data_IF_544390000935
#
_entry.id   IF_544390000935
#
_cell.length_a   1.000
_cell.length_b   1.000
_cell.length_c   1.000
_cell.angle_alpha   90.00
_cell.angle_beta   90.00
_cell.angle_gamma   90.00
#
_symmetry.space_group_name_H-M   'P 1'
#
loop_
_entity.id
_entity.type
_entity.pdbx_description
1 polymer ?
#
# COMPACT_ATOMS: atom_id res chain seq x y z
N UNK A 1 10.22 4.05 7.51
CA UNK A 1 9.64 4.66 6.30
C UNK A 1 7.88 4.99 6.87
N UNK A 2 7.30 6.02 6.43
CA UNK A 2 5.79 6.24 6.80
C UNK A 2 5.71 6.64 5.45
N UNK A 3 4.90 5.18 5.20
CA UNK A 3 4.13 4.49 3.38
C UNK A 3 2.48 5.28 3.55
N UNK A 4 2.21 6.10 2.72
CA UNK A 4 0.98 7.06 2.60
C UNK A 4 0.31 5.71 1.45
N UNK A 5 -0.96 4.86 1.68
CA UNK A 5 -1.12 4.17 0.78
C UNK A 5 -2.40 4.66 -0.26
N UNK A 6 -2.89 4.59 -1.53
CA UNK A 6 -3.82 5.37 -2.44
C UNK A 6 -3.34 6.49 -2.73
N UNK A 7 -2.21 6.67 -3.15
CA UNK A 7 -2.00 7.82 -4.05
C UNK A 7 -2.42 7.83 -5.86
N UNK A 8 -3.46 8.84 -5.96
CA UNK A 8 -3.87 8.76 -7.29
C UNK A 8 -5.23 8.30 -7.36
N UNK A 9 -5.83 7.78 -5.63
CA UNK A 9 -7.31 7.05 -5.65
C UNK A 9 -8.29 8.29 -5.99
N UNK A 10 -8.39 8.97 -5.36
CA UNK A 10 -9.11 10.48 -5.45
C UNK A 10 -7.78 11.64 -5.34
N UNK A 11 -9.03 12.74 -6.13
CA UNK A 11 -8.27 14.04 -5.70
C UNK A 11 -7.86 14.18 -3.99
N UNK A 12 -8.96 14.07 -3.11
CA UNK A 12 -9.39 14.38 -1.72
C UNK A 12 -7.64 13.55 -0.73
N UNK A 13 -7.69 12.15 -1.44
CA UNK A 13 -6.56 11.43 -1.22
C UNK A 13 -5.15 11.77 -1.93
N UNK A 14 -4.81 12.18 -3.01
CA UNK A 14 -3.98 12.69 -3.69
C UNK A 14 -3.32 14.31 -2.62
N UNK A 15 -4.33 14.81 -2.51
CA UNK A 15 -3.58 15.91 -1.82
C UNK A 15 -3.53 15.92 -0.50
N UNK A 16 -4.04 15.03 0.31
CA UNK A 16 -3.64 15.18 1.69
C UNK A 16 -2.68 14.39 1.81
N UNK A 17 -1.99 13.23 0.85
CA UNK A 17 -0.99 12.50 0.51
C UNK A 17 0.32 13.20 0.12
N UNK A 18 -0.09 14.50 -0.45
CA UNK A 18 1.32 15.56 -0.42
C UNK A 18 1.07 16.56 1.09
N UNK A 19 -0.29 16.71 1.22
CA UNK A 19 0.37 17.80 2.51
C UNK A 19 0.87 16.77 4.01
N UNK A 20 0.52 15.91 3.64
CA UNK A 20 1.48 14.94 4.92
C UNK A 20 3.15 14.54 4.75
N UNK A 21 2.93 14.43 3.39
CA UNK A 21 4.77 14.87 2.81
C UNK A 21 5.10 16.39 3.21
N UNK A 22 4.39 17.38 2.52
CA UNK A 22 5.10 18.55 2.81
C UNK A 22 5.42 18.86 4.47
N UNK A 23 4.69 18.27 5.22
CA UNK A 23 4.65 18.45 6.52
C UNK A 23 5.95 17.94 7.46
N UNK A 24 6.08 16.72 6.40
CA UNK A 24 7.53 16.00 6.89
C UNK A 24 7.58 14.97 7.75
N UNK A 25 6.13 14.73 8.17
CA UNK A 25 5.84 13.11 8.84
C UNK A 25 5.85 11.83 7.26
N UNK A 26 4.95 12.38 6.34
CA UNK A 26 5.54 11.16 5.37
C UNK A 26 6.49 11.01 4.28
N UNK A 27 7.33 9.87 4.65
CA UNK A 27 8.18 9.87 2.97
C UNK A 27 8.28 9.12 1.80
N UNK A 28 7.31 8.52 2.09
CA UNK A 28 6.93 7.55 0.72
C UNK A 28 5.62 7.61 0.42
N UNK A 29 4.76 6.94 -0.94
CA UNK A 29 3.69 6.39 -0.88
C UNK A 29 3.55 5.65 -2.39
N UNK A 30 2.74 5.00 -2.47
CA UNK A 30 2.08 4.38 -3.74
C UNK A 30 1.37 4.96 -4.36
N UNK A 31 1.57 4.86 -5.83
CA UNK A 31 0.40 5.52 -7.23
C UNK A 31 -0.65 4.02 -7.20
N UNK A 32 -1.90 3.95 -7.82
CA UNK A 32 -2.76 3.19 -8.22
C UNK A 32 -2.60 3.56 -9.45
N UNK A 33 -2.11 2.85 -10.72
CA UNK A 33 -1.71 3.33 -11.50
C UNK A 33 -3.51 3.73 -12.56
N UNK A 34 -4.31 2.71 -12.22
CA UNK A 34 -5.80 2.77 -12.73
C UNK A 34 -6.98 3.81 -11.53
N UNK A 35 -6.12 4.13 -10.82
CA UNK A 35 -6.44 5.20 -9.90
C UNK A 35 -7.52 6.49 -10.51
N UNK A 36 -8.28 7.13 -10.14
CA UNK A 36 -9.54 8.12 -11.24
C UNK A 36 -8.55 9.00 -10.93
N UNK A 37 -7.72 9.46 -9.81
CA UNK A 37 -6.62 10.89 -10.08
C UNK A 37 -5.50 10.45 -11.02
N UNK A 38 -4.95 10.04 -11.45
CA UNK A 38 -4.03 9.44 -12.41
C UNK A 38 -3.22 10.87 -12.58
N UNK A 39 -3.79 11.41 -13.56
CA UNK A 39 -3.19 12.64 -14.01
C UNK A 39 -2.48 13.79 -13.01
N UNK A 40 -3.17 14.04 -12.12
CA UNK A 40 -3.20 14.80 -10.83
C UNK A 40 -1.95 13.98 -9.57
N UNK A 41 -1.68 13.02 -9.60
CA UNK A 41 -0.94 12.07 -8.87
C UNK A 41 0.59 11.98 -9.25
N UNK A 42 0.32 12.14 -10.79
CA UNK A 42 1.28 12.26 -11.60
C UNK A 42 1.99 13.26 -11.54
N UNK A 43 1.29 14.35 -11.51
CA UNK A 43 1.84 15.79 -11.79
C UNK A 43 2.59 16.43 -10.34
N UNK A 44 1.99 15.83 -9.00
CA UNK A 44 2.56 15.60 -7.80
C UNK A 44 3.98 14.95 -7.56
N UNK A 45 3.41 13.72 -8.01
CA UNK A 45 4.98 12.96 -7.68
C UNK A 45 6.22 13.23 -8.38
N UNK A 46 6.25 14.16 -9.81
CA UNK A 46 6.94 14.75 -10.63
C UNK A 46 7.49 15.91 -9.71
N UNK A 47 6.33 16.91 -9.10
CA UNK A 47 6.58 17.96 -8.41
C UNK A 47 7.68 17.88 -7.17
N UNK A 48 7.25 16.32 -6.34
CA UNK A 48 7.54 16.29 -5.60
C UNK A 48 8.77 15.38 -5.63
N UNK A 49 10.01 15.04 -6.31
CA UNK A 49 10.89 14.74 -6.31
C UNK A 49 11.63 13.79 -5.28
N UNK A 50 11.40 14.02 -3.89
CA UNK A 50 11.84 13.60 -2.51
C UNK A 50 11.60 12.41 -1.66
N UNK A 51 9.64 12.51 -2.41
CA UNK A 51 8.92 11.79 -2.27
C UNK A 51 9.05 10.67 -2.87
N UNK A 52 9.30 9.43 -1.94
CA UNK A 52 9.50 7.83 -2.61
C UNK A 52 7.88 7.49 -3.20
N UNK A 53 7.88 7.02 -4.58
CA UNK A 53 7.13 6.80 -4.67
C UNK A 53 7.08 5.20 -5.62
N UNK A 54 6.30 4.31 -5.10
CA UNK A 54 5.91 3.14 -5.22
C UNK A 54 4.89 2.50 -6.27
N UNK A 55 4.77 1.50 -6.64
CA UNK A 55 3.64 0.91 -7.19
C UNK A 55 2.41 0.54 -6.15
N UNK A 56 1.20 0.85 -6.23
CA UNK A 56 0.16 0.20 -5.31
C UNK A 56 -0.55 -0.58 -6.72
N UNK A 57 -0.34 -1.49 -6.66
CA UNK A 57 -0.74 -2.46 -7.28
C UNK A 57 -2.53 -2.71 -7.43
N UNK A 58 -3.00 -2.69 -7.91
CA UNK A 58 -4.47 -2.57 -7.57
C UNK A 58 -5.57 -3.66 -8.47
N UNK A 59 -5.98 -5.08 -7.58
CA UNK A 59 -6.49 -6.04 -8.50
C UNK A 59 -7.66 -6.52 -7.88
N UNK A 60 -8.28 -5.16 -7.04
CA UNK A 60 -9.64 -5.40 -6.04
C UNK A 60 -10.47 -4.71 -6.32
N UNK A 61 -10.35 -3.46 -7.79
CA UNK A 61 -11.02 -2.13 -7.60
C UNK A 61 -10.96 -1.50 -8.71
N UNK A 62 -12.22 -1.59 -9.13
CA UNK A 62 -12.39 -0.26 -10.23
C UNK A 62 -11.70 -1.23 -11.72
N UNK A 63 -11.91 -0.77 -13.13
CA UNK A 63 -11.44 -0.83 -14.74
C UNK A 63 -9.93 -1.53 -14.28
N UNK A 64 -9.41 -2.71 -14.89
CA UNK A 64 -7.91 -2.96 -14.85
C UNK A 64 -7.36 -2.47 -16.14
N UNK A 65 -6.21 -2.24 -16.21
CA UNK A 65 -5.41 -1.30 -17.27
C UNK A 65 -5.46 -2.57 -18.67
N UNK A 66 -5.37 -3.79 -18.76
CA UNK A 66 -5.53 -4.77 -19.92
C UNK A 66 -7.04 -5.18 -19.65
N UNK A 67 -7.25 -5.71 -20.82
CA UNK A 67 -8.60 -7.52 -20.42
C UNK A 67 -7.96 -8.44 -19.97
N UNK A 68 -8.09 -8.74 -18.84
CA UNK A 68 -8.38 -9.89 -18.04
C UNK A 68 -9.32 -10.62 -17.39
N UNK A 69 -10.26 -11.16 -18.44
CA UNK A 69 -11.04 -11.86 -17.97
C UNK A 69 -11.12 -12.90 -16.63
N UNK A 70 -10.01 -13.24 -16.02
CA UNK A 70 -10.35 -14.01 -14.95
C UNK A 70 -10.07 -13.19 -14.02
N UNK A 71 -9.84 -12.03 -13.73
CA UNK A 71 -9.68 -11.00 -12.85
C UNK A 71 -10.58 -10.10 -12.62
N UNK A 72 -11.68 -9.90 -13.78
CA UNK A 72 -12.74 -9.14 -13.81
C UNK A 72 -13.81 -9.66 -13.94
N UNK A 73 -15.25 -9.33 -13.30
CA UNK A 73 -16.67 -10.02 -13.08
C UNK A 73 -16.73 -9.51 -14.61
N UNK A 74 -17.44 -10.61 -15.61
CA UNK A 74 -17.81 -10.26 -17.00
C UNK A 74 -19.16 -9.30 -17.05
N UNK A 75 -19.83 -9.11 -15.79
CA UNK A 75 -21.29 -8.35 -15.75
C UNK A 75 -20.75 -6.59 -16.24
N UNK A 76 -19.96 -6.28 -15.66
CA UNK A 76 -19.34 -4.94 -15.48
C UNK A 76 -18.32 -4.43 -16.14
N UNK A 77 -17.23 -5.85 -16.23
CA UNK A 77 -15.85 -5.68 -16.75
C UNK A 77 -15.18 -4.89 -15.65
N UNK A 78 -14.81 -5.10 -14.21
CA UNK A 78 -14.29 -4.80 -13.35
C UNK A 78 -13.71 -5.62 -12.23
N UNK A 79 -12.48 -4.81 -11.70
CA UNK A 79 -12.18 -6.32 -10.92
C UNK A 79 -13.00 -7.37 -9.77
N UNK A 80 -12.72 -8.02 -9.59
CA UNK A 80 -13.32 -8.64 -8.22
C UNK A 80 -12.73 -8.52 -7.16
N UNK A 81 -14.37 -7.86 -6.48
CA UNK A 81 -13.47 -7.35 -4.97
C UNK A 81 -12.52 -8.38 -3.65
N UNK A 82 -12.00 -8.15 -3.04
CA UNK A 82 -10.78 -9.42 -2.65
C UNK A 82 -11.68 -10.23 -1.95
N UNK A 83 -12.55 -10.72 -1.81
CA UNK A 83 -13.12 -11.69 -1.31
C UNK A 83 -13.27 -12.74 -2.54
N UNK A 84 -13.74 -12.32 -3.76
CA UNK A 84 -14.29 -13.09 -4.83
C UNK A 84 -12.56 -13.47 -5.99
N UNK A 85 -12.17 -12.12 -5.69
CA UNK A 85 -10.53 -12.70 -6.39
C UNK A 85 -9.90 -13.56 -5.42
N UNK A 86 -9.83 -13.56 -4.19
CA UNK A 86 -9.44 -14.92 -2.98
C UNK A 86 -9.76 -16.19 -3.27
N UNK A 87 -11.31 -16.02 -3.06
CA UNK A 87 -12.06 -17.34 -3.59
C UNK A 87 -11.17 -17.91 -5.40
N UNK A 88 -11.30 -17.12 -6.15
CA UNK A 88 -10.98 -17.51 -7.04
C UNK A 88 -9.33 -17.96 -7.40
N UNK A 89 -8.63 -17.12 -6.76
CA UNK A 89 -6.98 -17.53 -6.40
C UNK A 89 -6.93 -18.92 -5.86
N UNK A 90 -7.64 -19.60 -4.47
CA UNK A 90 -7.84 -20.35 -4.17
C UNK A 90 -8.16 -21.69 -5.09
N UNK A 91 -9.30 -21.62 -5.83
CA UNK A 91 -9.85 -22.32 -6.91
C UNK A 91 -8.67 -22.85 -7.99
N UNK A 92 -7.55 -21.66 -8.60
CA UNK A 92 -6.41 -21.76 -9.38
C UNK A 92 -7.43 -21.28 -10.86
N UNK A 93 -8.61 -20.15 -10.33
CA UNK A 93 -9.34 -19.81 -11.85
C UNK A 93 -8.83 -18.18 -12.25
N UNK A 94 -7.52 -18.08 -11.80
CA UNK A 94 -6.59 -16.85 -12.13
C UNK A 94 -5.72 -17.30 -13.26
N UNK A 95 -5.93 -16.97 -14.05
CA UNK A 95 -4.48 -17.01 -15.27
C UNK A 95 -3.38 -16.23 -15.17
N UNK A 96 -2.49 -16.96 -14.79
CA UNK A 96 -1.04 -16.33 -14.13
C UNK A 96 -0.81 -15.32 -15.43
N UNK A 97 -1.05 -15.75 -16.85
CA UNK A 97 -0.86 -14.36 -18.11
C UNK A 97 -1.52 -13.41 -17.66
N UNK A 98 -2.55 -13.43 -17.54
CA UNK A 98 -3.35 -12.62 -17.28
C UNK A 98 -3.13 -11.63 -16.06
N UNK A 99 -2.68 -11.79 -14.94
CA UNK A 99 -2.20 -11.47 -13.57
C UNK A 99 -0.59 -11.05 -13.92
N UNK A 100 -0.13 -11.78 -14.63
CA UNK A 100 1.60 -10.91 -14.79
C UNK A 100 1.24 -9.78 -16.01
N UNK A 101 0.67 -9.56 -16.83
CA UNK A 101 0.25 -8.90 -18.48
C UNK A 101 -0.30 -7.61 -17.15
N UNK A 102 -1.20 -7.66 -16.40
CA UNK A 102 -1.56 -6.52 -15.63
C UNK A 102 -0.58 -5.91 -14.67
N UNK A 103 -0.04 -6.57 -14.01
CA UNK A 103 0.92 -6.36 -12.82
C UNK A 103 2.02 -5.32 -13.62
N UNK A 104 2.48 -5.85 -14.68
CA UNK A 104 3.73 -5.79 -15.73
C UNK A 104 2.84 -4.19 -16.41
N UNK A 105 1.34 -4.15 -16.65
CA UNK A 105 1.08 -2.73 -17.87
C UNK A 105 1.14 -1.44 -16.02
N UNK A 106 0.75 -1.84 -15.00
CA UNK A 106 0.58 -1.01 -14.10
C UNK A 106 2.20 -0.64 -13.57
N UNK A 107 3.08 -1.22 -13.55
CA UNK A 107 4.58 -0.64 -13.32
C UNK A 107 4.60 -0.30 -14.48
N UNK A 108 4.64 -0.38 -15.73
CA UNK A 108 5.35 0.06 -16.91
C UNK A 108 4.65 1.59 -16.95
N UNK A 109 2.99 1.64 -16.91
CA UNK A 109 2.05 2.91 -16.79
C UNK A 109 2.71 3.81 -15.73
N UNK A 110 3.31 3.66 -14.69
CA UNK A 110 4.11 4.72 -13.92
C UNK A 110 5.27 4.99 -14.45
N UNK A 111 5.96 3.94 -14.98
CA UNK A 111 7.62 4.43 -15.27
C UNK A 111 7.59 4.86 -16.39
N UNK A 112 6.33 5.07 -17.65
CA UNK A 112 6.26 5.49 -18.42
C UNK A 112 6.01 6.87 -18.24
N UNK A 113 5.35 7.34 -16.88
CA UNK A 113 5.14 8.62 -16.28
C UNK A 113 6.48 9.49 -16.05
N UNK A 114 7.61 8.68 -16.32
CA UNK A 114 8.62 9.18 -15.64
C UNK A 114 8.99 9.28 -14.18
N UNK A 115 8.27 8.29 -13.35
CA UNK A 115 8.51 8.11 -11.74
C UNK A 115 9.60 7.14 -11.78
N UNK A 116 10.62 7.64 -10.53
CA UNK A 116 11.69 6.64 -10.48
C UNK A 116 10.58 5.76 -9.71
N UNK A 117 10.55 3.97 -9.69
CA UNK A 117 9.76 3.27 -8.83
C UNK A 117 10.30 2.57 -8.30
N UNK A 118 9.99 3.08 -6.61
CA UNK A 118 10.73 2.86 -5.16
C UNK A 118 10.37 1.01 -4.71
N UNK A 119 8.98 1.07 -4.45
CA UNK A 119 8.62 -0.36 -4.17
C UNK A 119 7.73 -0.88 -4.93
N UNK A 120 6.86 -2.10 -4.67
CA UNK A 120 5.64 -2.44 -5.09
C UNK A 120 4.98 -2.84 -3.42
N UNK A 121 3.71 -2.58 -3.39
CA UNK A 121 2.41 -2.65 -2.27
C UNK A 121 1.57 -2.60 -3.23
N UNK A 122 -0.05 -3.26 -2.31
CA UNK A 122 -0.97 -3.27 -3.51
C UNK A 122 -2.67 -3.05 -2.54
N UNK A 123 -3.15 -2.40 -2.97
CA UNK A 123 -4.62 -2.16 -2.91
C UNK A 123 -4.99 -3.49 -1.46
N UNK A 124 -5.50 -3.05 -0.66
CA UNK A 124 -6.17 -4.08 0.21
C UNK A 124 -4.93 -5.27 0.81
N UNK A 125 -3.89 -5.61 0.21
CA UNK A 125 -2.84 -6.53 0.43
C UNK A 125 -2.54 -7.68 -0.61
N UNK A 126 -3.49 -7.83 -1.83
CA UNK A 126 -4.08 -8.43 -2.57
C UNK A 126 -3.13 -9.14 -2.99
N UNK A 127 -1.85 -8.78 -3.18
CA UNK A 127 -0.49 -9.47 -3.87
C UNK A 127 0.03 -10.61 -2.71
N UNK A 128 -0.05 -10.11 -1.92
CA UNK A 128 0.12 -10.65 -0.98
C UNK A 128 -0.34 -12.34 -0.38
N UNK A 129 -1.51 -12.57 -1.40
CA UNK A 129 -2.60 -13.86 -1.19
C UNK A 129 -1.72 -14.83 -2.15
N UNK A 130 -2.11 -15.98 -1.21
CA UNK A 130 -1.80 -17.06 -2.14
C UNK A 130 -1.84 -17.51 -3.70
N UNK A 131 -0.89 -17.70 -4.67
CA UNK A 131 -1.30 -17.83 -5.81
C UNK A 131 -1.17 -16.18 -6.68
N UNK A 132 -0.56 -15.64 -6.05
CA UNK A 132 -0.89 -13.69 -6.54
C UNK A 132 0.56 -13.36 -6.08
N UNK A 133 0.38 -13.71 -4.89
CA UNK A 133 2.52 -13.23 -4.60
C UNK A 133 3.33 -14.03 -5.30
N UNK A 134 3.40 -15.26 -5.82
CA UNK A 134 4.43 -15.52 -7.02
C UNK A 134 4.96 -14.98 -8.27
N UNK A 135 3.58 -14.75 -8.68
CA UNK A 135 3.65 -14.10 -10.13
C UNK A 135 4.29 -12.56 -9.83
N UNK A 136 3.35 -11.96 -9.28
CA UNK A 136 3.67 -10.47 -8.90
C UNK A 136 5.17 -10.11 -8.25
N UNK A 137 5.98 -11.08 -7.61
CA UNK A 137 6.88 -10.94 -6.87
C UNK A 137 8.22 -11.38 -8.21
N UNK A 138 7.76 -12.50 -8.57
CA UNK A 138 8.68 -12.32 -9.78
C UNK A 138 8.59 -11.48 -11.36
N UNK A 139 7.04 -10.76 -11.05
CA UNK A 139 6.88 -9.47 -12.04
C UNK A 139 8.15 -8.28 -11.80
N UNK A 140 7.41 -8.47 -9.98
CA UNK A 140 8.30 -6.88 -9.59
C UNK A 140 9.98 -7.40 -9.99
N UNK A 141 10.79 -8.31 -9.56
CA UNK A 141 12.15 -8.51 -9.61
C UNK A 141 12.44 -8.84 -11.20
N UNK A 142 12.09 -8.77 -12.46
CA UNK A 142 12.04 -8.95 -14.13
C UNK A 142 11.93 -7.67 -14.17
N UNK A 143 10.95 -6.70 -13.61
CA UNK A 143 11.39 -5.66 -13.65
C UNK A 143 11.89 -4.39 -13.02
N UNK A 144 13.13 -5.55 -12.26
CA UNK A 144 13.99 -4.25 -11.06
C UNK A 144 13.19 -3.57 -10.44
N UNK A 145 12.20 -3.77 -9.72
CA UNK A 145 11.19 -3.13 -8.85
C UNK A 145 12.00 -3.89 -7.14
N UNK A 146 12.92 -3.43 -6.35
CA UNK A 146 13.99 -3.83 -5.71
C UNK A 146 12.97 -4.42 -4.35
N UNK A 147 12.38 -3.18 -3.78
CA UNK A 147 11.28 -3.39 -2.86
C UNK A 147 9.94 -3.98 -2.53
N UNK A 148 9.63 -5.09 -2.03
CA UNK A 148 8.25 -5.91 -2.28
C UNK A 148 7.81 -5.13 -0.43
N UNK A 149 6.48 -5.12 -0.41
CA UNK A 149 5.94 -4.81 0.91
C UNK A 149 5.82 -6.45 1.52
N UNK A 150 5.54 -6.27 2.40
CA UNK A 150 5.31 -7.94 3.60
C UNK A 150 4.35 -7.62 4.40
N UNK A 151 3.13 -7.74 4.35
CA UNK A 151 2.36 -7.15 5.24
C UNK A 151 1.98 -7.99 6.57
N UNK A 152 3.01 -7.91 7.08
CA UNK A 152 3.27 -8.83 8.50
C UNK A 152 3.32 -8.19 9.70
N UNK A 153 2.25 -8.15 10.22
CA UNK A 153 2.65 -7.49 11.41
C UNK A 153 2.46 -8.29 12.57
N UNK A 154 3.08 -7.76 13.50
CA UNK A 154 3.14 -8.74 14.91
C UNK A 154 1.92 -9.15 15.39
N UNK A 155 1.38 -10.20 15.99
CA UNK A 155 0.03 -10.37 16.55
C UNK A 155 -0.15 -9.52 18.29
N UNK A 156 0.83 -9.43 18.77
CA UNK A 156 0.78 -8.93 20.04
C UNK A 156 0.45 -7.10 19.87
N UNK A 157 0.33 -6.66 18.87
CA UNK A 157 0.32 -5.53 18.64
C UNK A 157 -1.58 -5.00 18.96
N UNK A 158 -1.63 -4.23 19.62
CA UNK A 158 -3.32 -3.72 19.42
C UNK A 158 -4.00 -4.71 19.55
N UNK A 159 -3.93 -5.47 20.56
CA UNK A 159 -5.13 -7.14 20.94
C UNK A 159 -5.97 -6.68 21.10
N UNK A 160 -6.51 -5.68 21.48
CA UNK A 160 -7.93 -5.04 22.10
C UNK A 160 -8.39 -4.89 21.09
N UNK A 161 -7.96 -5.12 19.74
CA UNK A 161 -9.15 -4.86 18.35
C UNK A 161 -9.03 -6.06 18.01
N UNK A 162 -10.23 -6.74 17.91
CA UNK A 162 -10.52 -7.79 17.00
C UNK A 162 -10.81 -7.71 15.42
N UNK A 163 -10.90 -6.89 15.12
CA UNK A 163 -10.93 -6.65 13.45
C UNK A 163 -9.94 -6.48 13.43
N UNK A 164 -8.81 -5.38 13.37
CA UNK A 164 -7.18 -5.89 13.10
C UNK A 164 -6.83 -7.26 13.54
N UNK A 165 -7.01 -7.83 14.71
CA UNK A 165 -6.60 -9.11 14.92
C UNK A 165 -6.94 -10.18 14.05
N UNK A 166 -8.22 -10.33 13.69
CA UNK A 166 -8.85 -11.13 12.44
C UNK A 166 -8.05 -11.25 10.99
N UNK A 167 -7.91 -9.61 10.63
CA UNK A 167 -7.03 -9.10 9.74
C UNK A 167 -5.38 -9.68 10.10
N UNK A 168 -4.78 -9.14 10.68
CA UNK A 168 -3.36 -9.53 11.29
C UNK A 168 -2.99 -11.28 10.83
N UNK A 169 -3.57 -11.77 11.80
CA UNK A 169 -4.16 -13.75 11.61
C UNK A 169 -4.56 -14.06 9.79
N UNK A 170 -5.01 -13.51 9.23
CA UNK A 170 -5.34 -13.71 7.82
C UNK A 170 -4.10 -13.51 7.09
N UNK A 171 -3.19 -12.51 6.98
CA UNK A 171 -2.54 -11.99 6.00
C UNK A 171 -1.01 -12.85 6.78
N UNK A 172 -0.97 -13.21 8.67
CA UNK A 172 0.16 -13.96 8.42
C UNK A 172 0.24 -15.56 7.52
N UNK A 173 -0.85 -16.08 7.98
CA UNK A 173 -1.34 -17.41 7.15
C UNK A 173 -0.70 -16.85 5.68
N UNK A 174 -1.50 -16.04 5.24
CA UNK A 174 -1.69 -15.60 3.37
C UNK A 174 0.43 -15.58 3.42
N UNK A 175 0.70 -14.61 4.10
CA UNK A 175 2.27 -14.39 3.76
C UNK A 175 3.32 -15.67 4.29
N UNK A 176 2.43 -16.21 4.78
CA UNK A 176 3.23 -17.76 5.55
C UNK A 176 2.97 -18.83 4.18
N UNK A 177 2.06 -19.22 3.60
CA UNK A 177 1.34 -19.54 2.91
C UNK A 177 2.45 -19.44 1.26
N UNK A 178 2.03 -18.42 1.22
CA UNK A 178 3.22 -17.82 0.07
C UNK A 178 4.63 -17.47 -0.20
N UNK A 179 5.01 -17.51 1.10
CA UNK A 179 6.13 -16.87 1.06
C UNK A 179 7.29 -18.91 1.84
N UNK A 180 6.61 -20.00 1.76
CA UNK A 180 7.10 -20.83 2.07
C UNK A 180 8.56 -21.33 0.79
N UNK A 181 8.92 -19.98 0.15
CA UNK A 181 10.21 -19.83 -0.62
C UNK A 181 10.69 -18.59 -0.25
N UNK A 182 12.07 -18.26 -0.19
CA UNK A 182 12.81 -17.32 -0.29
C UNK A 182 12.27 -15.92 -1.24
N UNK A 183 12.11 -14.93 -0.71
CA UNK A 183 12.25 -13.53 -1.93
C UNK A 183 13.31 -13.97 -3.42
N UNK A 184 12.26 -13.83 -4.43
CA UNK A 184 13.30 -14.21 -5.49
C UNK A 184 14.56 -13.17 -5.77
N UNK A 185 15.80 -13.07 -5.90
CA UNK A 185 16.99 -12.01 -6.11
C UNK A 185 16.56 -11.54 -7.12
N UNK A 186 16.50 -9.76 -7.34
CA UNK A 186 17.15 -9.30 -5.87
C UNK A 186 16.14 -8.44 -5.01
N UNK A 187 15.11 -8.81 -4.87
CA UNK A 187 13.51 -8.74 -4.24
C UNK A 187 14.57 -8.60 -2.61
N UNK A 188 14.03 -7.24 -1.94
CA UNK A 188 14.39 -7.36 -0.77
C UNK A 188 12.84 -6.68 0.42
N UNK A 189 12.60 -6.70 1.09
CA UNK A 189 11.40 -5.94 2.09
C UNK A 189 12.15 -5.57 3.40
N UNK A 190 11.37 -4.77 3.85
CA UNK A 190 11.33 -3.72 5.50
C UNK A 190 11.74 -5.56 6.46
N UNK A 191 12.54 -4.93 7.37
CA UNK A 191 12.71 -5.86 8.65
C UNK A 191 11.32 -5.93 9.21
N UNK A 192 10.37 -4.84 9.55
CA UNK A 192 9.67 -4.44 10.29
C UNK A 192 7.87 -3.95 9.33
N UNK A 193 6.75 -4.58 9.68
CA UNK A 193 5.59 -3.75 9.08
C UNK A 193 4.65 -3.58 10.26
N UNK A 194 4.54 -2.11 10.29
CA UNK A 194 3.00 -1.82 11.00
C UNK A 194 2.00 -0.98 10.59
N UNK A 195 0.75 -1.64 10.48
CA UNK A 195 -0.25 -0.72 10.12
C UNK A 195 -1.48 -1.20 9.48
N UNK A 196 -1.97 -2.80 9.93
CA UNK A 196 -2.78 -2.76 10.23
C UNK A 196 -3.84 -2.29 11.30
N UNK A 197 -2.88 -2.40 12.92
CA UNK A 197 -3.39 -2.06 13.76
C UNK A 197 -3.66 -0.10 13.40
N UNK A 198 -2.96 0.14 13.06
CA UNK A 198 -2.79 1.59 13.06
C UNK A 198 -4.39 2.30 11.95
N UNK A 199 -5.38 1.38 11.37
CA UNK A 199 -6.63 1.75 11.23
C UNK A 199 -7.39 1.39 12.12
N UNK A 200 -8.50 2.48 11.87
CA UNK A 200 -9.76 2.74 12.63
C UNK A 200 -10.13 4.06 13.69
N UNK A 201 -9.44 4.98 12.95
CA UNK A 201 -9.91 6.30 12.97
C UNK A 201 -10.13 6.89 14.41
N UNK A 202 -10.32 6.45 15.46
CA UNK A 202 -10.35 6.99 16.77
C UNK A 202 -9.24 6.88 17.58
N UNK A 203 -8.48 6.51 17.83
CA UNK A 203 -7.12 5.83 18.56
C UNK A 203 -5.82 5.84 17.62
N UNK A 204 -6.11 6.71 16.51
CA UNK A 204 -4.63 6.47 15.18
C UNK A 204 -4.03 7.32 15.92
N UNK A 205 -3.89 8.68 16.81
CA UNK A 205 -2.99 9.51 17.18
C UNK A 205 -2.17 8.45 18.29
N UNK A 206 -3.26 8.04 19.24
CA UNK A 206 -2.22 7.55 20.19
C UNK A 206 -1.93 5.84 19.48
N UNK A 207 -1.98 5.40 18.50
CA UNK A 207 -1.63 4.07 18.34
C UNK A 207 -0.29 4.44 17.51
N UNK A 208 -0.37 5.48 16.74
CA UNK A 208 1.39 5.92 15.79
C UNK A 208 1.92 6.05 16.85
N UNK A 209 2.14 7.01 17.81
CA UNK A 209 2.54 7.54 18.83
C UNK A 209 3.56 6.27 19.32
N UNK A 210 2.69 5.60 20.00
CA UNK A 210 3.13 4.04 20.53
C UNK A 210 4.23 3.35 19.28
N UNK A 211 3.32 3.49 18.16
CA UNK A 211 4.10 2.73 17.15
C UNK A 211 5.67 3.56 17.46
N UNK A 212 5.78 4.69 17.25
CA UNK A 212 7.16 5.32 16.67
C UNK A 212 7.75 5.13 18.54
N UNK A 213 7.06 5.11 19.33
CA UNK A 213 7.44 4.97 20.69
C UNK A 213 8.42 3.41 20.82
N UNK A 214 7.81 2.45 19.99
CA UNK A 214 8.62 0.92 20.20
C UNK A 214 8.69 0.21 18.80
N UNK A 215 9.17 1.09 18.15
CA UNK A 215 9.95 0.84 17.16
C UNK A 215 11.19 -0.37 17.23
N UNK A 216 11.47 -1.27 16.87
CA UNK A 216 12.97 -2.02 16.75
C UNK A 216 13.88 -1.73 15.92
N UNK A 217 15.18 -2.18 16.41
CA UNK A 217 16.32 -2.00 15.18
C UNK A 217 16.14 -2.59 13.81
N UNK A 218 16.67 -1.77 12.93
CA UNK A 218 16.10 -1.52 11.29
C UNK A 218 15.33 -1.21 10.71
N UNK A 219 14.82 -1.26 9.38
CA UNK A 219 13.81 -0.81 8.59
C UNK A 219 12.49 -1.45 8.91
N UNK A 220 11.60 0.30 9.11
CA UNK A 220 10.32 -0.20 9.42
C UNK A 220 9.25 0.50 8.28
N UNK A 221 8.63 -0.25 7.73
CA UNK A 221 7.26 0.20 7.10
C UNK A 221 6.53 0.80 8.57
N UNK A 222 5.82 1.39 8.32
CA UNK A 222 4.26 2.31 8.87
C UNK A 222 3.77 2.72 7.68
N UNK A 223 2.43 2.03 7.29
CA UNK A 223 1.30 1.95 6.14
C UNK A 223 0.26 3.18 6.97
N UNK A 224 0.00 3.69 6.56
CA UNK A 224 -0.97 4.74 6.84
C UNK A 224 -2.29 5.60 5.59
N UNK A 225 -2.61 6.10 5.82
CA UNK A 225 -3.88 6.30 4.78
C UNK A 225 -4.31 7.88 4.73
N UNK A 226 -3.38 8.98 4.97
CA UNK A 226 -4.32 10.42 4.53
C UNK A 226 -4.60 10.55 3.66
N UNK A 227 -5.63 11.81 3.76
CA UNK A 227 -6.61 12.20 2.41
C UNK A 227 -7.84 13.01 3.11
N UNK A 228 -8.12 13.63 2.12
CA UNK A 228 -9.35 14.39 2.22
C UNK A 228 -10.51 13.72 1.82
N UNK A 229 -11.68 13.86 2.37
CA UNK A 229 -13.10 12.95 1.85
C UNK A 229 -13.76 13.90 1.02
N UNK A 230 -13.93 13.01 -0.29
CA UNK A 230 -14.01 13.46 -1.70
C UNK A 230 -15.85 12.73 -1.79
N UNK A 231 -16.89 13.18 -2.80
CA UNK A 231 -17.70 12.22 -2.97
C UNK A 231 -16.69 11.23 -3.89
N UNK A 232 -16.00 11.53 -4.23
CA UNK A 232 -15.38 10.13 -5.33
C UNK A 232 -15.09 8.98 -4.70
N UNK A 233 -14.29 9.29 -3.68
CA UNK A 233 -13.59 8.35 -2.27
C UNK A 233 -15.03 7.85 -1.81
N UNK A 234 -15.95 8.42 -1.39
CA UNK A 234 -16.95 8.13 -0.55
C UNK A 234 -17.77 7.17 -1.60
N UNK A 235 -18.24 7.12 -2.63
CA UNK A 235 -18.88 6.34 -3.84
C UNK A 235 -17.95 5.14 -4.09
N UNK A 236 -16.38 4.75 -3.66
CA UNK A 236 -15.76 3.59 -3.61
C UNK A 236 -14.92 3.02 -2.96
N UNK A 237 -15.09 3.77 -1.67
CA UNK A 237 -13.96 3.34 -0.55
C UNK A 237 -14.86 3.45 0.56
N UNK A 238 -15.36 2.32 1.52
CA UNK A 238 -15.63 2.23 3.01
C UNK A 238 -14.73 2.63 3.61
N UNK A 239 -13.33 3.04 3.64
CA UNK A 239 -12.43 3.73 4.53
C UNK A 239 -12.33 5.26 4.43
N UNK A 240 -13.28 5.70 4.82
CA UNK A 240 -13.67 7.49 4.64
C UNK A 240 -13.23 8.19 5.89
N UNK A 241 -13.87 8.56 6.86
CA UNK A 241 -13.80 9.46 7.97
C UNK A 241 -12.15 9.17 8.29
N UNK A 242 -11.81 7.87 8.96
CA UNK A 242 -10.28 7.99 9.06
C UNK A 242 -9.79 8.32 8.47
N UNK A 243 -9.72 8.59 7.30
CA UNK A 243 -8.46 9.19 6.50
C UNK A 243 -7.96 10.64 6.61
N UNK A 244 -9.33 11.25 7.31
CA UNK A 244 -9.04 12.89 7.87
C UNK A 244 -9.06 12.68 9.15
N UNK A 245 -8.91 11.55 10.31
CA UNK A 245 -8.25 11.79 11.44
C UNK A 245 -6.70 11.12 10.96
N UNK A 246 -6.28 10.20 10.24
CA UNK A 246 -4.73 9.86 9.97
C UNK A 246 -4.26 11.45 9.24
N UNK A 247 -4.66 12.11 8.49
CA UNK A 247 -4.27 13.51 8.18
C UNK A 247 -4.31 14.47 9.25
N UNK A 248 -4.84 14.72 10.01
CA UNK A 248 -5.13 15.88 10.92
C UNK A 248 -3.85 14.88 11.92
N UNK A 249 -3.78 13.85 12.32
CA UNK A 249 -2.36 13.53 13.24
C UNK A 249 -1.01 13.75 12.44
N UNK A 250 -0.91 13.27 11.35
CA UNK A 250 0.35 13.65 10.48
C UNK A 250 1.06 15.45 10.13
N UNK A 251 -0.62 16.21 10.35
CA UNK A 251 0.27 17.46 10.02
C UNK A 251 0.22 17.94 11.35
N UNK A 252 0.37 16.80 12.97
CA UNK A 252 0.22 17.99 13.77
C UNK A 252 1.28 17.41 14.32
N UNK A 253 2.01 19.18 15.41
CA UNK A 253 3.13 19.20 15.85
C UNK A 253 3.66 18.03 16.90
N UNK A 254 2.81 17.32 17.63
CA UNK A 254 2.53 16.35 18.16
C UNK A 254 3.76 14.77 17.34
N UNK A 255 3.29 14.32 16.12
CA UNK A 255 4.25 14.03 15.27
C UNK A 255 5.61 14.12 14.90
N UNK A 256 5.41 15.48 14.23
CA UNK A 256 6.44 16.31 13.74
C UNK A 256 7.78 16.40 15.00
N UNK A 257 7.00 16.35 16.12
CA UNK A 257 8.00 16.96 17.81
C UNK A 257 8.66 15.41 18.02
N UNK A 258 7.80 14.46 17.70
CA UNK A 258 8.19 12.94 18.05
C UNK A 258 9.44 12.57 17.15
N UNK A 259 9.35 12.83 15.94
CA UNK A 259 10.29 12.06 14.89
C UNK A 259 11.49 13.52 14.81
N UNK A 260 11.29 14.39 15.45
CA UNK A 260 12.18 15.51 15.73
C UNK A 260 13.52 15.31 16.45
N UNK A 261 12.93 13.93 17.58
CA UNK A 261 13.88 13.34 18.47
C UNK A 261 15.13 12.81 18.09
N UNK A 262 15.20 12.43 17.17
CA UNK A 262 16.80 11.96 16.65
C UNK A 262 16.95 10.98 16.75
N UNK A 263 15.88 9.84 17.74
CA UNK A 263 15.95 8.48 17.46
C UNK A 263 15.09 7.46 16.36
N UNK A 264 14.99 8.34 15.66
CA UNK A 264 14.35 7.75 14.53
C UNK A 264 14.78 8.38 12.80
N UNK A 265 15.63 7.86 11.64
CA UNK A 265 16.02 8.24 11.07
C UNK A 265 14.43 7.65 10.02
N UNK A 266 14.08 8.98 9.45
CA UNK A 266 12.93 9.19 8.26
C UNK A 266 13.42 8.74 6.89
N UNK A 267 13.26 7.39 6.46
CA UNK A 267 13.70 6.92 5.03
C UNK A 267 12.27 6.93 4.02
N UNK A 268 12.43 6.86 3.08
CA UNK A 268 11.91 6.47 1.86
C UNK A 268 12.55 5.05 1.54
N UNK A 269 11.51 4.34 0.61
CA UNK A 269 11.69 2.72 0.09
C UNK A 269 13.24 3.22 -0.64
N UNK A 270 13.47 4.32 -1.66
CA UNK A 270 14.62 4.27 -2.38
C UNK A 270 15.71 4.36 -1.77
N UNK A 271 15.82 4.22 -0.28
CA UNK A 271 17.16 3.86 0.47
C UNK A 271 17.33 2.50 0.93
N UNK A 272 16.80 1.61 0.71
CA UNK A 272 16.55 0.25 0.95
C UNK A 272 17.31 -0.69 -0.31
#
# INVERSE_FOLDING_TARGET
MINADDFGFSSGVTRGIVEAFSAGSVTSTSIMANGLDWENAVRLARANRKLGVGIHLNLVQGRPLLRVPTLTDPATSELYPLGALARRAILGRIDAGELEAETRAQIERVRGAGIGVTHLDSHRHAHAMPGIFPVVARVAAESGVRVIRIPREPLGINTLDAGATSRKVVLEWAVGAARALPLPSPLVTTDHFRGISLQGGTHFASRLRRALDTLEPGSTELMVHPGHVDSSLAAQDPYTAPREIELAELLSAGVRERLARGDIELVSFADL
#
